data_IF_098899254498
#
_entry.id   IF_098899254498
#
_cell.length_a   1.000
_cell.length_b   1.000
_cell.length_c   1.000
_cell.angle_alpha   90.00
_cell.angle_beta   90.00
_cell.angle_gamma   90.00
#
_symmetry.space_group_name_H-M   'P 1'
#
loop_
_entity.id
_entity.type
_entity.pdbx_description
1 polymer ?
#
# COMPACT_ATOMS: atom_id res chain seq x y z
N UNK A 1 -51.13 -18.47 -18.02
CA UNK A 1 -51.16 -17.64 -16.53
C UNK A 1 -49.97 -18.46 -16.01
N UNK A 2 -48.85 -17.79 -16.38
CA UNK A 2 -47.21 -18.30 -15.45
C UNK A 2 -46.79 -16.91 -14.92
N UNK A 3 -46.52 -16.27 -13.75
CA UNK A 3 -45.83 -15.31 -13.69
C UNK A 3 -44.98 -15.29 -13.98
N UNK A 4 -43.70 -14.77 -14.64
CA UNK A 4 -42.19 -14.26 -14.79
C UNK A 4 -41.66 -13.84 -14.00
N UNK A 5 -41.29 -14.40 -12.95
CA UNK A 5 -40.48 -13.65 -11.92
C UNK A 5 -39.59 -13.24 -11.99
N UNK A 6 -39.60 -11.59 -12.56
CA UNK A 6 -38.45 -10.82 -13.03
C UNK A 6 -37.23 -10.78 -11.21
N UNK A 7 -36.05 -11.86 -11.41
CA UNK A 7 -35.49 -11.63 -10.59
C UNK A 7 -34.47 -9.97 -10.34
N UNK A 8 -34.87 -9.24 -9.68
CA UNK A 8 -33.74 -7.75 -10.03
C UNK A 8 -32.77 -8.01 -8.98
N UNK A 9 -31.13 -8.63 -9.83
CA UNK A 9 -29.95 -8.96 -9.35
C UNK A 9 -29.41 -7.31 -8.96
N UNK A 10 -29.45 -7.18 -7.46
CA UNK A 10 -29.24 -5.77 -6.88
C UNK A 10 -27.64 -6.20 -6.99
N UNK A 11 -27.08 -5.75 -7.89
CA UNK A 11 -25.49 -5.40 -7.56
C UNK A 11 -25.29 -4.47 -7.05
N UNK A 12 -25.00 -4.35 -5.71
CA UNK A 12 -24.64 -3.25 -4.70
C UNK A 12 -23.26 -2.77 -4.98
N UNK A 13 -22.58 -2.13 -5.82
CA UNK A 13 -21.66 -1.90 -6.85
C UNK A 13 -21.38 -0.99 -5.65
N UNK A 14 -21.16 -0.94 -4.46
CA UNK A 14 -20.09 -0.09 -3.68
C UNK A 14 -18.90 0.69 -4.15
N UNK A 15 -19.09 2.18 -4.01
CA UNK A 15 -18.00 2.99 -5.67
C UNK A 15 -16.87 2.43 -4.55
N UNK A 16 -15.27 1.57 -5.78
CA UNK A 16 -14.28 1.77 -5.19
C UNK A 16 -13.47 2.96 -4.58
N UNK A 17 -12.95 3.30 -3.66
CA UNK A 17 -12.12 3.90 -3.22
C UNK A 17 -10.96 4.72 -3.86
N UNK A 18 -11.42 5.87 -3.86
CA UNK A 18 -10.10 6.59 -5.47
C UNK A 18 -8.99 5.93 -4.97
N UNK A 19 -8.58 5.32 -3.63
CA UNK A 19 -7.41 4.63 -3.27
C UNK A 19 -7.34 3.22 -2.96
N UNK A 20 -6.95 1.95 -3.69
CA UNK A 20 -6.72 0.89 -3.46
C UNK A 20 -5.92 0.64 -2.51
N UNK A 21 -4.18 1.28 -2.58
CA UNK A 21 -2.91 0.70 -1.42
C UNK A 21 -2.95 1.56 -0.87
N UNK A 22 -2.14 1.49 0.45
CA UNK A 22 -1.47 2.51 0.96
C UNK A 22 0.13 1.98 1.16
N UNK A 23 0.95 3.24 0.81
CA UNK A 23 2.47 2.95 0.88
C UNK A 23 2.61 3.58 2.25
N UNK A 24 3.63 2.68 3.25
CA UNK A 24 4.32 3.21 4.28
C UNK A 24 5.61 3.35 3.85
N UNK A 25 6.46 4.63 4.16
CA UNK A 25 7.87 4.98 4.45
C UNK A 25 8.11 5.10 5.44
N UNK A 26 9.47 4.44 5.56
CA UNK A 26 10.07 4.10 7.28
C UNK A 26 10.96 4.94 7.01
N UNK A 27 11.66 5.91 7.78
CA UNK A 27 12.68 7.13 7.60
C UNK A 27 13.27 7.17 9.03
N UNK A 28 14.45 7.76 8.87
CA UNK A 28 15.24 8.29 10.13
C UNK A 28 15.99 9.80 9.99
N UNK A 29 16.18 10.13 10.94
CA UNK A 29 16.68 12.17 10.92
C UNK A 29 18.09 11.75 9.84
N UNK A 30 18.36 12.62 9.42
CA UNK A 30 19.46 12.39 8.43
C UNK A 30 19.83 11.93 7.69
N UNK A 31 18.85 11.44 6.92
CA UNK A 31 19.08 10.29 5.72
C UNK A 31 18.95 10.36 4.08
N UNK A 32 20.03 10.78 3.61
CA UNK A 32 20.26 11.07 2.37
C UNK A 32 19.32 9.76 0.91
N UNK A 33 19.22 9.24 1.47
CA UNK A 33 18.56 8.03 0.67
C UNK A 33 16.87 8.77 0.57
N UNK A 34 16.76 8.21 2.22
CA UNK A 34 15.34 9.06 2.38
C UNK A 34 14.49 10.21 1.72
N UNK A 35 15.44 10.81 1.35
CA UNK A 35 14.63 12.25 0.25
C UNK A 35 14.96 11.91 -0.89
N UNK A 36 15.52 10.93 -1.30
CA UNK A 36 15.48 10.09 -2.50
C UNK A 36 14.01 9.47 -2.89
N UNK A 37 13.96 8.43 -1.88
CA UNK A 37 12.76 7.76 -1.57
C UNK A 37 11.52 8.60 -2.10
N UNK A 38 11.80 9.50 -1.19
CA UNK A 38 10.06 10.63 -1.28
C UNK A 38 10.10 11.17 -2.48
N UNK A 39 11.33 11.47 -3.27
CA UNK A 39 11.13 12.45 -4.74
C UNK A 39 10.70 10.75 -5.32
N UNK A 40 10.91 10.01 -5.45
CA UNK A 40 10.66 8.58 -6.33
C UNK A 40 9.15 8.42 -5.47
N UNK A 41 8.44 8.69 -4.77
CA UNK A 41 7.17 7.93 -3.95
C UNK A 41 6.37 9.06 -4.56
N UNK A 42 6.62 10.13 -4.53
CA UNK A 42 6.17 11.41 -5.68
C UNK A 42 5.78 11.53 -6.92
N UNK A 43 6.66 10.90 -7.64
CA UNK A 43 6.55 11.01 -9.14
C UNK A 43 5.67 9.94 -9.06
N UNK A 44 6.30 8.60 -8.42
CA UNK A 44 4.88 7.68 -8.72
C UNK A 44 4.01 7.87 -8.33
N UNK A 45 3.19 9.01 -7.09
CA UNK A 45 1.71 9.26 -7.40
C UNK A 45 1.76 9.98 -8.06
N UNK A 46 2.30 10.47 -8.95
CA UNK A 46 1.68 11.40 -10.02
C UNK A 46 1.29 10.68 -11.10
N UNK A 47 1.65 9.25 -11.33
CA UNK A 47 1.24 7.56 -12.08
C UNK A 47 0.01 6.65 -11.56
N UNK A 48 0.50 6.90 -10.76
CA UNK A 48 -0.95 5.59 -10.18
C UNK A 48 -0.99 6.54 -8.31
N UNK A 49 -2.15 7.19 -7.93
CA UNK A 49 -2.05 7.70 -6.46
C UNK A 49 -2.42 5.99 -5.82
N UNK A 50 -2.11 6.36 -4.45
CA UNK A 50 -2.25 5.81 -2.90
C UNK A 50 -2.35 6.41 -2.20
N UNK A 51 -2.20 5.65 -0.56
CA UNK A 51 -2.54 6.31 0.18
C UNK A 51 -0.75 6.80 0.67
N UNK A 52 -0.51 7.73 1.19
CA UNK A 52 0.85 7.78 1.77
C UNK A 52 0.67 7.81 3.50
N UNK A 53 1.70 7.10 3.71
CA UNK A 53 3.04 7.25 5.06
C UNK A 53 3.78 7.51 5.13
N UNK A 54 3.89 8.28 6.36
CA UNK A 54 5.68 8.26 6.72
C UNK A 54 5.69 7.79 8.28
N UNK A 55 6.80 7.35 8.60
CA UNK A 55 6.84 6.26 10.00
C UNK A 55 8.63 7.04 10.17
N UNK A 56 8.54 8.16 11.44
CA UNK A 56 9.93 7.78 11.70
C UNK A 56 10.31 6.62 12.78
N UNK A 57 11.31 5.92 12.23
CA UNK A 57 11.74 4.61 12.81
C UNK A 57 12.38 5.03 14.63
N UNK A 58 12.98 6.45 14.51
CA UNK A 58 13.82 7.43 15.38
C UNK A 58 12.84 7.02 16.39
N UNK A 59 11.49 7.57 16.19
CA UNK A 59 10.41 8.01 17.37
C UNK A 59 10.31 6.76 18.24
N UNK A 60 10.57 7.58 19.78
CA UNK A 60 10.43 5.52 20.93
C UNK A 60 8.41 5.33 20.72
N UNK A 61 7.78 5.90 19.82
CA UNK A 61 6.52 5.59 19.55
C UNK A 61 6.40 4.22 18.94
N UNK A 62 7.66 3.94 17.99
CA UNK A 62 7.70 3.06 16.58
C UNK A 62 8.89 1.87 16.91
N UNK A 63 8.82 1.16 17.98
CA UNK A 63 9.70 0.10 18.59
C UNK A 63 9.81 -0.57 17.75
N UNK A 64 9.07 -1.49 16.88
CA UNK A 64 8.70 -2.41 15.88
C UNK A 64 9.62 -1.98 14.70
N UNK A 65 9.30 -0.77 14.31
CA UNK A 65 9.91 -0.35 13.04
C UNK A 65 11.48 -0.01 12.97
N UNK A 66 11.81 0.59 14.60
CA UNK A 66 12.93 0.73 15.23
C UNK A 66 14.18 -0.93 14.44
N UNK A 67 13.60 -1.44 15.26
CA UNK A 67 14.79 -3.07 15.48
C UNK A 67 14.26 -3.89 14.15
N UNK A 68 13.84 -3.09 13.17
CA UNK A 68 13.66 -4.13 11.91
C UNK A 68 14.40 -3.38 10.76
N UNK A 69 14.05 -2.10 10.83
CA UNK A 69 14.69 -1.33 9.73
C UNK A 69 15.86 -0.15 10.12
N UNK A 70 16.24 -0.47 11.22
CA UNK A 70 17.62 0.55 11.79
C UNK A 70 18.77 1.03 10.63
N UNK A 71 18.89 -0.20 9.96
CA UNK A 71 20.21 -0.56 9.14
C UNK A 71 19.43 -0.54 7.41
N UNK A 72 18.59 -0.86 7.25
CA UNK A 72 17.44 -1.05 5.94
C UNK A 72 16.95 0.34 5.17
N UNK A 73 17.00 1.40 6.38
CA UNK A 73 16.02 2.57 5.99
C UNK A 73 16.64 3.59 4.64
N UNK A 74 16.25 3.89 3.40
CA UNK A 74 14.47 3.65 3.33
C UNK A 74 14.22 2.28 3.08
N UNK A 75 12.65 2.00 3.43
CA UNK A 75 12.16 1.09 3.37
C UNK A 75 10.59 1.13 2.83
N UNK A 76 10.26 0.86 2.21
CA UNK A 76 8.56 0.89 1.57
C UNK A 76 8.16 -0.25 1.90
N UNK A 77 6.89 -0.27 2.65
CA UNK A 77 5.80 -1.25 2.42
C UNK A 77 4.58 -0.95 1.81
N UNK A 78 4.44 -1.36 0.26
CA UNK A 78 3.28 -1.08 -0.42
C UNK A 78 1.94 -2.23 0.42
N UNK A 79 0.59 -2.07 0.38
CA UNK A 79 -0.32 -2.93 0.92
C UNK A 79 -1.88 -2.28 0.33
N UNK A 80 -2.53 -3.00 0.50
CA UNK A 80 -4.13 -2.58 0.42
C UNK A 80 -4.47 -1.80 1.01
N UNK A 81 -5.04 -0.84 1.13
CA UNK A 81 -6.08 -0.29 2.40
C UNK A 81 -6.83 -0.88 2.92
N UNK A 82 -7.05 -0.08 4.37
CA UNK A 82 -7.87 -0.74 5.06
C UNK A 82 -9.29 -1.10 4.66
N UNK A 83 -9.77 0.15 3.93
CA UNK A 83 -11.20 -0.39 3.15
C UNK A 83 -11.13 -1.21 2.22
N UNK A 84 -10.01 -1.83 1.43
CA UNK A 84 -10.22 -2.93 0.76
C UNK A 84 -10.20 -4.03 1.42
N UNK A 85 -9.01 -4.21 2.07
CA UNK A 85 -8.92 -5.39 3.54
C UNK A 85 -10.76 -5.81 4.30
N UNK A 86 -10.79 -4.82 4.86
CA UNK A 86 -12.54 -5.10 5.43
C UNK A 86 -13.69 -5.57 4.26
N UNK A 87 -13.72 -4.65 3.17
CA UNK A 87 -14.40 -5.43 1.98
C UNK A 87 -14.47 -7.04 1.23
N UNK A 88 -13.02 -7.01 1.65
CA UNK A 88 -12.66 -8.37 1.25
C UNK A 88 -12.72 -9.69 2.52
N UNK A 89 -13.76 -10.25 2.74
CA UNK A 89 -14.21 -10.82 3.96
C UNK A 89 -13.52 -12.44 4.02
N UNK A 90 -12.23 -12.39 2.91
CA UNK A 90 -11.39 -13.52 3.18
C UNK A 90 -9.99 -12.92 3.28
N UNK A 91 -10.04 -11.62 4.24
CA UNK A 91 -8.20 -11.62 4.40
C UNK A 91 -7.88 -12.17 5.82
N UNK A 92 -7.37 -13.17 6.00
CA UNK A 92 -6.86 -13.64 6.79
C UNK A 92 -5.62 -14.63 6.64
N UNK A 93 -5.75 -15.42 5.25
CA UNK A 93 -4.55 -15.76 5.03
C UNK A 93 -4.35 -15.41 3.95
N UNK A 94 -3.03 -14.67 3.97
CA UNK A 94 -2.16 -13.83 3.09
C UNK A 94 -2.77 -12.54 2.53
N UNK A 95 -2.95 -11.31 3.77
CA UNK A 95 -2.27 -9.97 3.38
C UNK A 95 -1.19 -9.85 2.18
N UNK A 96 -1.00 -9.64 0.87
CA UNK A 96 -0.08 -9.78 0.21
C UNK A 96 0.67 -8.36 0.03
N UNK A 97 1.66 -8.23 1.08
CA UNK A 97 2.11 -6.84 0.92
C UNK A 97 3.56 -6.97 0.17
N UNK A 98 4.05 -6.01 -0.15
CA UNK A 98 5.86 -5.62 -0.82
C UNK A 98 6.71 -4.86 -0.17
N UNK A 99 7.45 -5.18 0.16
CA UNK A 99 8.55 -4.37 0.98
C UNK A 99 10.00 -3.78 -0.14
N UNK A 100 10.34 -2.73 -0.38
CA UNK A 100 11.12 -2.53 -1.09
C UNK A 100 12.23 -1.88 -0.26
N UNK A 101 13.51 -1.60 -0.30
CA UNK A 101 14.41 -1.22 0.77
C UNK A 101 15.59 -0.85 -0.15
N UNK A 102 16.43 -0.23 0.24
CA UNK A 102 17.99 0.59 0.27
C UNK A 102 18.11 1.78 -1.37
N UNK A 103 17.35 1.05 -2.12
CA UNK A 103 17.32 1.95 -3.01
C UNK A 103 16.07 1.12 -4.34
N UNK A 104 15.24 2.13 -4.75
CA UNK A 104 13.93 1.56 -5.43
C UNK A 104 13.71 3.00 -6.38
N UNK A 105 13.68 2.76 -7.96
CA UNK A 105 13.25 3.40 -8.71
C UNK A 105 11.22 3.79 -8.63
N UNK A 106 11.20 4.29 -9.77
CA UNK A 106 9.82 4.67 -9.76
C UNK A 106 8.71 3.57 -10.29
N UNK A 107 9.60 3.00 -11.31
CA UNK A 107 9.23 1.49 -11.78
C UNK A 107 9.33 0.19 -10.90
N UNK A 108 9.92 0.44 -9.58
CA UNK A 108 9.81 -0.89 -9.19
C UNK A 108 9.02 -0.52 -7.88
N UNK A 109 8.58 0.71 -7.50
CA UNK A 109 6.95 1.01 -6.68
C UNK A 109 6.02 0.73 -7.70
N UNK A 110 5.62 1.22 -9.01
CA UNK A 110 4.32 0.32 -9.63
C UNK A 110 4.58 -1.11 -10.01
N UNK A 111 5.80 -1.28 -10.10
CA UNK A 111 5.63 -2.72 -10.01
C UNK A 111 5.35 -3.60 -8.99
N UNK A 112 5.73 -2.80 -7.40
CA UNK A 112 5.13 -3.53 -6.39
C UNK A 112 3.31 -3.22 -6.43
N UNK A 113 3.16 -1.95 -6.68
CA UNK A 113 1.82 -1.68 -6.37
C UNK A 113 0.94 -2.59 -7.46
N UNK A 114 1.56 -3.15 -8.69
CA UNK A 114 1.00 -4.34 -9.35
C UNK A 114 0.36 -5.30 -8.95
N UNK A 115 1.62 -6.04 -8.11
CA UNK A 115 1.87 -7.44 -7.29
C UNK A 115 0.69 -7.36 -6.31
N UNK A 116 0.62 -6.15 -5.78
CA UNK A 116 -0.33 -6.30 -4.45
C UNK A 116 -1.65 -6.12 -4.95
N UNK A 117 -1.92 -5.55 -6.04
CA UNK A 117 -3.77 -5.50 -6.87
C UNK A 117 -3.68 -6.76 -7.33
N UNK A 118 -2.96 -7.24 -8.48
CA UNK A 118 -3.21 -8.80 -8.30
C UNK A 118 -3.49 -9.77 -7.56
N UNK A 119 -3.04 -9.52 -6.13
CA UNK A 119 -2.99 -10.63 -5.06
C UNK A 119 -1.84 -11.84 -5.36
N UNK A 120 -0.79 -11.27 -6.17
CA UNK A 120 0.06 -12.20 -6.60
C UNK A 120 0.25 -14.19 -6.84
#
# INVERSE_FOLDING_TARGET
>A
MHPTIRLLLSSSSKPLPPHTLTITLFTRPTCSLCTTAKHVLAQTWEKQHFEYREVDIMDPGNFVGAREYEFDVPVIHIQPTKSVIERTSEVAEGVRWRKLMHRFEVKDVLGGMREVELGG
#
